data_IF_629750507330
#
_entry.id   IF_629750507330
#
_cell.length_a   1.000
_cell.length_b   1.000
_cell.length_c   1.000
_cell.angle_alpha   90.00
_cell.angle_beta   90.00
_cell.angle_gamma   90.00
#
_symmetry.space_group_name_H-M   'P 1'
#
loop_
_entity.id
_entity.type
_entity.pdbx_description
1 polymer ?
#
# COMPACT_ATOMS: atom_id res chain seq x y z
N UNK A 1 14.53 9.45 6.64
CA UNK A 1 13.21 9.37 6.18
C UNK A 1 12.81 10.08 4.94
N UNK A 2 12.47 9.45 3.95
CA UNK A 2 12.43 10.17 2.91
C UNK A 2 11.47 11.48 2.85
N UNK A 3 11.68 12.82 2.68
CA UNK A 3 10.79 14.01 3.34
C UNK A 3 9.35 13.64 2.70
N UNK A 4 9.63 13.16 1.26
CA UNK A 4 8.59 12.87 0.47
C UNK A 4 7.33 11.98 0.96
N UNK A 5 7.50 11.13 2.21
CA UNK A 5 6.68 10.24 2.15
C UNK A 5 6.39 10.72 3.64
N UNK A 6 6.95 11.96 4.56
CA UNK A 6 5.96 12.21 5.26
C UNK A 6 5.05 13.34 5.36
N UNK A 7 5.31 14.36 3.64
CA UNK A 7 4.65 14.69 3.22
C UNK A 7 3.35 14.12 2.61
N UNK A 8 3.38 13.09 1.81
CA UNK A 8 2.61 12.10 1.26
C UNK A 8 1.12 11.54 2.51
N UNK A 9 2.14 11.18 3.64
CA UNK A 9 1.37 10.67 5.03
C UNK A 9 0.53 12.00 5.22
N UNK A 10 0.62 13.15 5.80
CA UNK A 10 -0.15 14.19 6.30
C UNK A 10 -1.18 14.18 5.07
N UNK A 11 -0.68 14.65 3.65
CA UNK A 11 -1.97 14.55 3.13
C UNK A 11 -3.02 13.63 3.14
N UNK A 12 -2.30 12.50 3.17
CA UNK A 12 -3.31 11.33 2.73
C UNK A 12 -4.22 10.82 4.16
N UNK A 13 -3.45 11.57 5.27
CA UNK A 13 -4.28 11.19 6.66
C UNK A 13 -5.53 12.31 6.64
N UNK A 14 -5.20 13.38 6.36
CA UNK A 14 -6.21 14.72 6.03
C UNK A 14 -7.23 14.39 5.31
N UNK A 15 -7.38 14.02 3.61
CA UNK A 15 -7.96 13.57 2.89
C UNK A 15 -9.10 12.29 3.29
N UNK A 16 -8.62 11.65 4.40
CA UNK A 16 -9.58 10.57 4.63
C UNK A 16 -9.95 10.63 6.39
N UNK A 17 -9.68 11.83 6.91
CA UNK A 17 -10.15 12.07 8.22
C UNK A 17 -9.63 10.87 9.14
N UNK A 18 -7.93 10.84 8.86
CA UNK A 18 -7.68 9.95 9.91
C UNK A 18 -6.40 10.74 10.31
N UNK A 19 -5.71 10.35 11.84
CA UNK A 19 -4.73 10.39 12.59
C UNK A 19 -3.63 9.28 12.57
N UNK A 20 -2.43 9.88 13.19
CA UNK A 20 -1.45 8.62 13.30
C UNK A 20 -1.91 7.57 14.35
N UNK A 21 -2.86 8.05 15.23
CA UNK A 21 -3.66 7.09 15.82
C UNK A 21 -4.32 5.95 15.87
N UNK A 22 -4.98 6.60 14.28
CA UNK A 22 -5.94 5.40 13.92
C UNK A 22 -5.04 4.69 12.70
N UNK A 23 -3.92 5.08 12.15
CA UNK A 23 -3.11 3.78 11.76
C UNK A 23 -2.51 2.50 12.69
N UNK A 24 -2.26 3.30 14.10
CA UNK A 24 -1.44 2.21 15.15
C UNK A 24 -2.55 1.09 15.35
N UNK A 25 -4.09 1.27 15.53
CA UNK A 25 -4.98 0.26 15.63
C UNK A 25 -5.36 -0.54 14.60
N UNK A 26 -4.86 0.39 13.39
CA UNK A 26 -5.52 -1.18 12.29
C UNK A 26 -4.21 -1.59 11.61
N UNK A 27 -2.92 -1.76 12.16
CA UNK A 27 -2.05 -2.43 11.88
C UNK A 27 -2.28 -4.32 12.45
N UNK A 28 -3.15 -3.97 13.38
CA UNK A 28 -3.27 -5.32 14.36
C UNK A 28 -4.91 -6.23 13.86
N UNK A 29 -5.57 -5.44 13.57
CA UNK A 29 -6.87 -5.61 13.30
C UNK A 29 -7.06 -6.66 11.80
N UNK A 30 -7.34 -8.15 11.69
CA UNK A 30 -8.02 -8.90 10.79
C UNK A 30 -8.94 -8.17 9.45
N UNK A 31 -9.04 -6.77 10.01
CA UNK A 31 -10.43 -6.58 9.23
C UNK A 31 -10.02 -4.72 9.51
N UNK A 32 -9.42 -4.60 7.82
CA UNK A 32 -8.77 -3.17 7.94
C UNK A 32 -9.98 -2.18 7.26
N UNK A 33 -10.10 -0.83 8.11
CA UNK A 33 -11.29 -0.04 7.62
C UNK A 33 -11.09 0.44 6.96
N UNK A 34 -12.32 0.63 5.44
CA UNK A 34 -12.39 1.66 4.32
C UNK A 34 -11.58 2.64 4.48
N UNK A 35 -11.67 3.87 5.50
CA UNK A 35 -10.94 4.87 5.45
C UNK A 35 -9.28 4.37 5.75
N UNK A 36 -8.89 3.49 6.23
CA UNK A 36 -7.60 3.24 6.11
C UNK A 36 -6.94 2.53 4.64
N UNK A 37 -7.95 1.82 4.00
CA UNK A 37 -7.79 0.74 2.76
C UNK A 37 -7.68 2.00 1.76
N UNK A 38 -8.36 3.21 1.69
CA UNK A 38 -8.65 4.60 1.42
C UNK A 38 -6.47 5.18 1.34
N UNK A 39 -6.67 5.37 2.34
CA UNK A 39 -5.07 6.18 2.92
C UNK A 39 -4.16 5.61 2.40
N UNK A 40 -3.95 3.96 2.58
CA UNK A 40 -2.89 3.17 1.74
C UNK A 40 -3.18 3.29 0.11
N UNK A 41 -4.59 3.38 -0.54
CA UNK A 41 -4.41 3.62 -2.02
C UNK A 41 -3.67 5.17 -2.32
N UNK A 42 -4.10 6.67 -1.41
CA UNK A 42 -3.63 7.77 -1.39
C UNK A 42 -1.87 7.51 -1.70
N UNK A 43 -1.45 7.18 -0.35
CA UNK A 43 0.06 6.85 -0.20
C UNK A 43 0.85 6.05 -1.41
N UNK A 44 -0.09 5.02 -2.47
CA UNK A 44 0.50 4.47 -3.35
C UNK A 44 0.49 5.59 -5.00
N UNK A 45 -0.43 6.12 -4.60
CA UNK A 45 -0.60 7.22 -5.89
C UNK A 45 0.48 8.06 -5.39
N UNK A 46 0.76 8.80 -3.83
CA UNK A 46 1.26 9.63 -4.12
C UNK A 46 2.89 9.96 -4.25
N UNK A 47 3.11 7.75 -4.03
CA UNK A 47 4.20 6.84 -4.05
C UNK A 47 4.58 7.42 -5.97
N UNK A 48 3.13 7.34 -6.63
CA UNK A 48 3.60 7.17 -8.51
C UNK A 48 3.67 5.33 -8.57
N UNK A 49 2.87 4.71 -7.46
CA UNK A 49 3.11 2.85 -7.96
C UNK A 49 1.57 2.74 -8.36
N UNK A 50 0.85 3.73 -8.45
CA UNK A 50 -0.20 3.84 -9.03
C UNK A 50 -0.61 5.40 -9.70
N UNK A 51 -0.93 4.86 -10.65
CA UNK A 51 -1.65 6.10 -11.61
C UNK A 51 -2.90 6.59 -11.38
N UNK A 52 -3.43 7.47 -12.20
CA UNK A 52 -4.62 8.39 -11.90
C UNK A 52 -5.95 6.91 -12.58
N UNK A 53 -5.55 6.65 -13.04
CA UNK A 53 -6.42 5.18 -13.68
C UNK A 53 -6.47 3.82 -12.76
N UNK A 54 -5.75 4.13 -11.89
CA UNK A 54 -5.68 2.76 -10.51
C UNK A 54 -4.31 2.08 -11.23
N UNK A 55 -3.96 2.05 -12.48
CA UNK A 55 -3.06 0.92 -12.80
C UNK A 55 -1.66 0.72 -11.66
N UNK A 56 -1.12 0.02 -11.46
CA UNK A 56 -0.34 -0.69 -10.52
C UNK A 56 1.27 -0.33 -11.60
N UNK A 57 2.05 0.53 -11.48
CA UNK A 57 3.54 0.71 -11.79
C UNK A 57 4.55 -0.32 -11.47
N UNK A 58 4.53 -1.18 -12.02
CA UNK A 58 5.25 -2.66 -11.67
C UNK A 58 6.74 -2.36 -10.93
N UNK A 59 7.35 -1.99 -12.41
CA UNK A 59 9.01 -1.46 -11.81
C UNK A 59 8.99 -0.67 -10.33
N UNK A 60 8.43 0.35 -10.17
CA UNK A 60 8.09 1.36 -8.94
C UNK A 60 7.85 0.00 -7.45
N UNK A 61 7.08 -0.80 -7.67
CA UNK A 61 6.60 -1.58 -6.86
C UNK A 61 8.05 -2.50 -6.40
N UNK A 62 8.87 -3.10 -7.45
CA UNK A 62 10.19 -3.75 -7.04
C UNK A 62 10.93 -2.80 -6.21
N UNK A 63 11.02 -1.90 -6.69
CA UNK A 63 11.84 -0.65 -5.80
C UNK A 63 11.74 -0.57 -4.65
N UNK A 64 10.60 -0.37 -4.38
CA UNK A 64 10.37 0.32 -2.76
C UNK A 64 9.93 -1.39 -1.77
N UNK A 65 9.84 -2.33 -2.54
CA UNK A 65 10.00 -3.53 -1.53
C UNK A 65 11.57 -4.03 -1.81
N UNK A 66 12.50 -3.95 -2.41
CA UNK A 66 13.87 -4.15 -2.32
C UNK A 66 14.55 -3.61 -0.91
N UNK A 67 13.96 -2.70 -0.21
CA UNK A 67 14.37 -2.10 0.64
C UNK A 67 13.65 -2.54 1.59
N UNK A 68 13.12 -3.75 2.08
CA UNK A 68 12.27 -3.92 3.24
C UNK A 68 12.17 -5.53 3.12
N UNK A 69 12.29 -6.56 1.75
CA UNK A 69 12.83 -8.12 1.88
C UNK A 69 13.23 -8.40 1.09
N UNK A 70 13.58 -9.44 1.16
CA UNK A 70 14.38 -10.21 0.78
C UNK A 70 13.95 -10.55 -1.24
N UNK A 71 15.10 -10.66 -1.99
CA UNK A 71 14.65 -11.16 -3.19
C UNK A 71 13.44 -12.28 -3.60
N UNK A 72 13.48 -13.28 -2.80
CA UNK A 72 12.66 -14.19 -2.82
C UNK A 72 10.73 -14.13 -2.54
N UNK A 73 11.33 -13.05 -1.41
CA UNK A 73 9.83 -12.22 -1.07
C UNK A 73 9.16 -11.06 -1.55
N UNK A 74 10.49 -10.42 -2.20
CA UNK A 74 9.99 -9.55 -3.20
C UNK A 74 9.62 -10.04 -4.31
N UNK A 75 9.84 -10.91 -5.07
CA UNK A 75 9.44 -11.15 -6.56
C UNK A 75 8.02 -12.13 -6.19
N UNK A 76 8.36 -12.53 -4.94
CA UNK A 76 6.68 -13.16 -4.86
C UNK A 76 5.21 -11.84 -4.68
N UNK A 77 5.67 -11.20 -3.92
CA UNK A 77 5.10 -9.78 -3.73
C UNK A 77 5.11 -8.87 -5.17
N UNK A 78 5.87 -9.06 -5.75
CA UNK A 78 5.86 -8.15 -7.20
C UNK A 78 4.79 -8.84 -8.26
N UNK A 79 4.65 -9.86 -8.30
CA UNK A 79 3.61 -11.18 -8.99
C UNK A 79 2.66 -10.63 -8.28
N UNK A 80 2.39 -11.21 -7.21
CA UNK A 80 1.28 -11.29 -6.89
C UNK A 80 0.25 -9.99 -6.68
N UNK A 81 1.19 -8.16 -6.69
CA UNK A 81 0.89 -6.96 -6.80
C UNK A 81 0.41 -7.20 -8.38
N UNK A 82 0.96 -7.38 -9.14
CA UNK A 82 0.87 -7.01 -10.28
C UNK A 82 -0.55 -7.72 -11.01
N UNK A 83 -0.55 -9.46 -10.71
CA UNK A 83 -1.59 -9.75 -10.70
C UNK A 83 -3.09 -9.20 -10.17
N UNK A 84 -3.20 -8.05 -9.54
CA UNK A 84 -4.21 -7.39 -9.16
C UNK A 84 -5.03 -6.66 -10.51
N UNK A 85 -3.85 -6.15 -11.45
CA UNK A 85 -4.13 -4.98 -12.09
C UNK A 85 -4.64 -3.90 -11.77
N UNK A 86 -5.96 -3.27 -11.41
CA UNK A 86 -6.40 -2.03 -11.32
C UNK A 86 -7.19 -2.21 -9.73
N UNK A 87 -6.66 -0.71 -9.24
CA UNK A 87 -7.16 -0.29 -8.17
C UNK A 87 -7.97 0.51 -8.08
N UNK A 88 -9.74 0.41 -8.21
CA UNK A 88 -10.52 1.43 -8.34
C UNK A 88 -10.86 2.02 -7.53
N UNK A 89 -11.15 1.34 -6.35
CA UNK A 89 -11.57 1.48 -5.24
C UNK A 89 -10.57 1.12 -4.10
N UNK A 90 -10.98 1.77 -2.88
CA UNK A 90 -10.25 2.00 -1.51
C UNK A 90 -10.40 0.21 -1.05
N UNK A 91 -11.20 -0.37 -1.45
CA UNK A 91 -11.30 -1.78 -1.22
C UNK A 91 -10.66 -2.73 -1.75
N UNK A 92 -10.26 -2.48 -3.22
CA UNK A 92 -9.62 -3.32 -3.73
C UNK A 92 -8.41 -3.28 -3.21
N UNK A 93 -7.84 -2.54 -2.53
CA UNK A 93 -6.54 -2.34 -1.40
C UNK A 93 -6.46 -3.67 -0.68
N UNK A 94 -7.36 -3.87 -0.45
CA UNK A 94 -7.52 -5.66 0.29
C UNK A 94 -6.82 -6.53 -0.27
N UNK A 95 -7.15 -6.99 -1.63
CA UNK A 95 -5.84 -7.62 -2.40
C UNK A 95 -4.40 -7.13 -2.25
N UNK A 96 -3.89 -6.16 -2.30
CA UNK A 96 -2.80 -5.61 -2.12
C UNK A 96 -2.57 -6.25 -0.63
N UNK A 97 -3.55 -6.07 0.41
CA UNK A 97 -2.73 -6.21 1.76
C UNK A 97 -2.52 -8.17 1.85
N UNK A 98 -3.61 -8.58 1.00
CA UNK A 98 -3.10 -9.86 0.74
C UNK A 98 -2.01 -10.68 0.72
N UNK A 99 -1.47 -9.85 -0.43
CA UNK A 99 -0.54 -10.20 -1.21
C UNK A 99 0.47 -10.09 0.03
N UNK A 100 0.83 -9.13 0.95
CA UNK A 100 1.90 -9.16 1.97
C UNK A 100 1.44 -9.94 3.19
N UNK A 101 0.13 -10.80 3.02
CA UNK A 101 0.24 -11.59 4.31
C UNK A 101 0.45 -13.03 3.80
N UNK A 102 0.44 -13.04 2.84
CA UNK A 102 1.18 -14.59 1.94
C UNK A 102 2.63 -14.50 2.39
N UNK A 103 3.60 -13.53 2.19
CA UNK A 103 5.44 -13.34 2.49
C UNK A 103 5.33 -12.87 3.95
N UNK A 104 4.52 -12.50 5.23
CA UNK A 104 4.72 -12.24 6.28
C UNK A 104 4.18 -13.42 6.85
N UNK A 105 4.56 -14.31 7.10
CA UNK A 105 4.48 -15.67 7.33
C UNK A 105 5.31 -15.61 8.97
N UNK A 106 4.72 -15.31 10.37
CA UNK A 106 5.11 -15.14 11.17
C UNK A 106 5.69 -16.43 11.62
#
# INVERSE_FOLDING_TARGET
MDENFAEAREECLKANSLTVEDLHSSWKSKNISEQHLCFRKCIMQKKGLLDESGAIQEEKVGDILNIRFDEEKRNALVECITEIGKIETCQDMDKVSQCFSKVRKI
#
